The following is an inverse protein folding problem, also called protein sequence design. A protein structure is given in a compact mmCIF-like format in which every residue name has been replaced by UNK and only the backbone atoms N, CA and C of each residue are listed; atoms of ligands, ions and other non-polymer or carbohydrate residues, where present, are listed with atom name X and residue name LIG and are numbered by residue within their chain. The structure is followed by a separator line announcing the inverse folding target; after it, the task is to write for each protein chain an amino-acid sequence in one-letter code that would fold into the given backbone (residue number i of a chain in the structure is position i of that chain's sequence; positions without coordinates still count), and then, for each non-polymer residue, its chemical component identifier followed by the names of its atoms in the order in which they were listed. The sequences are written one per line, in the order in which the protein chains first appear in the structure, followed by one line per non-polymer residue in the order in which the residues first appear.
data_IF_740391115278
#
_entry.id   IF_740391115278
#
_cell.length_a   1.000
_cell.length_b   1.000
_cell.length_c   1.000
_cell.angle_alpha   90.00
_cell.angle_beta   90.00
_cell.angle_gamma   90.00
#
_symmetry.space_group_name_H-M   'P 1'
#
loop_
_entity.id
_entity.type
_entity.pdbx_description
1 polymer ?
#
# COMPACT_ATOMS: atom_id res chain seq x y z
N UNK A 1 -16.40 2.97 15.98
CA UNK A 1 -16.88 2.71 14.92
C UNK A 1 -16.95 1.78 14.18
N UNK A 2 -18.32 1.76 14.15
CA UNK A 2 -18.56 0.51 12.45
C UNK A 2 -18.24 0.95 11.62
N UNK A 3 -17.51 0.51 10.76
CA UNK A 3 -16.89 0.92 9.21
C UNK A 3 -18.16 0.15 7.97
N UNK A 4 -18.86 -0.49 8.55
CA UNK A 4 -19.69 -0.98 7.20
C UNK A 4 -18.96 -2.30 6.26
N UNK A 5 -17.99 -2.48 6.77
CA UNK A 5 -17.55 -3.66 5.94
C UNK A 5 -17.85 -5.12 5.96
N UNK A 6 -18.71 -5.24 6.64
CA UNK A 6 -19.91 -6.68 6.55
C UNK A 6 -19.72 -7.20 5.20
N UNK A 7 -19.27 -8.98 5.09
CA UNK A 7 -19.24 -9.12 3.59
C UNK A 7 -18.56 -8.61 2.22
N UNK A 8 -17.97 -7.65 2.55
CA UNK A 8 -17.09 -6.54 1.52
C UNK A 8 -15.75 -8.09 1.06
N UNK A 9 -15.68 -7.42 -0.49
CA UNK A 9 -14.49 -8.69 -0.89
C UNK A 9 -13.32 -7.60 -1.39
N UNK A 10 -12.52 -7.70 -0.64
CA UNK A 10 -11.78 -6.85 -0.47
C UNK A 10 -9.84 -7.46 -0.92
N UNK A 11 -9.03 -7.37 -1.70
CA UNK A 11 -8.25 -7.60 -2.17
C UNK A 11 -6.89 -6.55 -1.94
N UNK A 12 -5.89 -6.68 -1.09
CA UNK A 12 -4.83 -6.29 -0.44
C UNK A 12 -3.34 -6.75 -1.43
N UNK A 13 -2.81 -6.20 -2.56
CA UNK A 13 -1.70 -6.89 -2.83
C UNK A 13 -0.65 -6.65 -2.25
N UNK A 14 0.39 -7.63 -2.12
CA UNK A 14 1.83 -7.16 -1.46
C UNK A 14 1.43 -7.62 0.21
N UNK A 15 0.61 -8.47 0.69
CA UNK A 15 -0.35 -8.36 1.73
C UNK A 15 0.41 -9.73 2.88
N UNK A 16 1.50 -10.05 2.57
CA UNK A 16 2.24 -10.97 3.24
C UNK A 16 2.66 -10.37 4.78
N UNK A 17 3.28 -9.02 4.88
CA UNK A 17 3.80 -8.32 5.61
C UNK A 17 3.84 -6.79 5.33
N UNK A 18 4.15 -6.09 6.73
CA UNK A 18 4.22 -4.56 6.54
C UNK A 18 2.92 -3.95 6.95
N UNK A 19 2.28 -2.67 5.78
CA UNK A 19 1.42 -2.13 5.74
C UNK A 19 0.29 -3.17 4.95
N UNK A 20 0.91 -3.67 3.95
CA UNK A 20 -0.11 -4.55 3.36
C UNK A 20 -0.94 -5.48 4.72
N UNK A 21 -0.21 -6.65 5.18
CA UNK A 21 -0.32 -7.22 5.86
C UNK A 21 -1.42 -6.74 7.52
N UNK A 22 -0.83 -5.66 7.36
CA UNK A 22 -2.16 -4.65 8.52
C UNK A 22 -3.09 -3.85 7.71
N UNK A 23 -3.01 -3.82 6.40
CA UNK A 23 -4.65 -3.34 5.83
C UNK A 23 -5.34 -4.29 5.79
N UNK A 24 -4.89 -5.72 5.60
CA UNK A 24 -5.88 -7.06 5.04
C UNK A 24 -6.04 -7.50 6.47
N UNK A 25 -5.78 -7.17 8.02
CA UNK A 25 -6.04 -7.73 9.30
C UNK A 25 -6.91 -6.38 9.37
N UNK A 26 -7.04 -5.15 9.31
CA UNK A 26 -7.90 -4.68 9.70
C UNK A 26 -9.02 -4.59 9.10
N UNK A 27 -8.83 -4.47 7.30
CA UNK A 27 -10.31 -4.69 6.72
C UNK A 27 -11.05 -5.87 7.06
N UNK A 28 -10.43 -7.52 7.52
CA UNK A 28 -10.83 -8.65 7.92
C UNK A 28 -11.25 -8.61 9.61
N UNK A 29 -10.92 -7.30 10.47
CA UNK A 29 -11.56 -7.29 11.90
C UNK A 29 -12.56 -6.84 11.24
N UNK A 30 -12.55 -5.64 10.49
CA UNK A 30 -14.13 -4.81 10.11
C UNK A 30 -15.08 -5.72 9.78
N UNK A 31 -15.01 -7.29 9.24
CA UNK A 31 -15.80 -7.80 8.54
C UNK A 31 -16.02 -8.39 7.31
N UNK A 32 -15.26 -7.59 6.45
CA UNK A 32 -14.64 -7.71 5.40
C UNK A 32 -13.75 -9.43 4.91
N UNK A 33 -14.35 -10.20 3.84
CA UNK A 33 -13.48 -10.82 3.13
C UNK A 33 -12.15 -10.68 2.62
N UNK A 34 -10.92 -10.61 3.52
CA UNK A 34 -9.75 -9.95 3.02
C UNK A 34 -9.13 -11.25 2.29
N UNK A 35 -8.20 -11.00 1.30
CA UNK A 35 -7.61 -11.84 0.08
C UNK A 35 -6.31 -11.34 0.29
N UNK A 36 -5.32 -12.13 0.94
CA UNK A 36 -4.08 -11.58 1.21
C UNK A 36 -3.21 -12.37 0.25
N UNK A 37 -2.40 -11.49 -0.82
CA UNK A 37 -1.79 -11.79 -1.81
C UNK A 37 -0.06 -11.90 -1.63
N UNK A 38 0.20 -12.66 -1.93
CA UNK A 38 1.87 -12.74 -2.00
C UNK A 38 2.36 -14.19 -2.59
N UNK A 39 3.79 -13.65 -3.63
CA UNK A 39 4.41 -14.88 -4.40
C UNK A 39 4.28 -16.22 -3.99
N UNK A 40 4.19 -16.67 -2.97
CA UNK A 40 4.31 -17.90 -2.60
C UNK A 40 3.39 -18.61 -1.58
N UNK A 41 2.92 -19.83 -1.47
CA UNK A 41 1.91 -19.99 -1.16
C UNK A 41 1.92 -19.90 0.34
N UNK A 42 3.58 -20.32 0.90
CA UNK A 42 4.18 -20.51 2.41
C UNK A 42 3.82 -19.12 2.82
N UNK A 43 4.52 -17.92 2.08
CA UNK A 43 4.39 -16.54 2.60
C UNK A 43 2.49 -16.33 3.27
N UNK A 44 1.77 -16.39 1.64
CA UNK A 44 0.43 -15.84 2.33
C UNK A 44 -0.13 -16.63 3.29
N UNK A 45 0.23 -18.53 3.49
CA UNK A 45 -0.34 -19.71 4.50
C UNK A 45 0.19 -19.08 5.75
N UNK A 46 1.12 -18.15 5.92
CA UNK A 46 1.64 -17.73 7.08
C UNK A 46 0.86 -16.61 7.49
N UNK A 47 0.77 -15.48 6.80
CA UNK A 47 0.14 -14.23 6.52
C UNK A 47 -1.34 -14.50 7.53
N UNK A 48 -2.44 -15.76 6.70
CA UNK A 48 -3.67 -15.65 6.99
C UNK A 48 -3.57 -16.23 8.26
N UNK A 49 -2.54 -16.96 8.54
CA UNK A 49 -2.59 -17.55 10.31
C UNK A 49 -2.71 -16.87 11.21
N UNK A 50 -1.89 -15.45 10.97
CA UNK A 50 -1.87 -14.53 11.68
C UNK A 50 -2.72 -13.88 12.18
N UNK A 51 -3.07 -13.18 10.84
CA UNK A 51 -4.66 -12.81 11.16
C UNK A 51 -5.88 -13.30 12.08
N UNK A 52 -5.23 -14.37 11.79
CA UNK A 52 -6.62 -15.57 12.10
C UNK A 52 -6.72 -16.05 13.27
N UNK A 53 -4.84 -15.90 14.24
CA UNK A 53 -4.63 -15.79 15.50
C UNK A 53 -5.02 -14.49 16.39
N UNK A 54 -4.85 -13.70 15.77
CA UNK A 54 -5.13 -12.29 16.25
C UNK A 54 -6.97 -12.06 16.38
N UNK A 55 -7.30 -12.53 14.93
CA UNK A 55 -8.34 -12.17 14.90
C UNK A 55 -9.54 -13.51 14.67
N UNK A 56 -9.82 -14.21 15.29
CA UNK A 56 -10.34 -15.86 15.33
C UNK A 56 -11.54 -15.85 13.95
N UNK A 57 -12.46 -14.63 14.06
CA UNK A 57 -13.65 -14.51 13.41
C UNK A 57 -13.80 -14.02 12.09
N UNK A 58 -12.24 -13.53 11.92
CA UNK A 58 -11.94 -13.08 10.62
C UNK A 58 -12.17 -14.43 8.84
N UNK A 59 -12.53 -13.29 8.13
CA UNK A 59 -12.61 -14.22 7.27
C UNK A 59 -11.62 -13.98 5.90
N UNK A 60 -10.60 -14.96 5.92
CA UNK A 60 -9.49 -14.14 5.32
C UNK A 60 -9.06 -15.86 4.08
N UNK A 61 -9.11 -15.07 2.79
CA UNK A 61 -8.74 -15.76 1.91
C UNK A 61 -7.25 -15.66 1.24
N UNK A 62 -6.66 -16.60 0.71
CA UNK A 62 -5.90 -16.26 -0.06
C UNK A 62 -5.22 -16.31 -1.61
N UNK A 63 -4.35 -15.63 -2.02
CA UNK A 63 -3.95 -15.34 -3.35
C UNK A 63 -2.48 -16.03 -3.24
N UNK A 64 -1.40 -16.72 -4.06
CA UNK A 64 -0.06 -17.13 -4.63
C UNK A 64 -0.30 -16.64 -5.67
N UNK A 65 0.64 -15.59 -6.09
CA UNK A 65 0.81 -15.07 -7.63
C UNK A 65 1.32 -13.79 -7.54
N UNK A 66 2.73 -13.84 -8.71
CA UNK A 66 2.85 -12.20 -8.80
C UNK A 66 2.17 -11.80 -9.48
N UNK A 67 1.56 -10.51 -8.80
CA UNK A 67 0.42 -9.33 -9.65
C UNK A 67 1.02 -8.17 -9.94
N UNK A 68 2.50 -8.24 -10.44
CA UNK A 68 3.64 -7.77 -10.91
C UNK A 68 3.25 -8.02 -12.52
N UNK A 69 3.24 -9.00 -12.66
CA UNK A 69 2.65 -9.41 -13.97
C UNK A 69 1.46 -9.77 -14.69
N UNK A 70 1.09 -9.90 -15.93
CA UNK A 70 0.02 -10.23 -16.75
C UNK A 70 -0.65 -12.15 -16.23
N UNK A 71 0.70 -12.83 -16.26
CA UNK A 71 -0.15 -13.57 -15.90
C UNK A 71 -0.38 -14.15 -14.52
N UNK A 72 0.21 -13.64 -13.64
CA UNK A 72 -0.76 -13.50 -11.93
C UNK A 72 -1.81 -12.61 -12.17
N UNK A 73 -1.79 -11.33 -13.09
CA UNK A 73 -2.60 -10.88 -12.93
C UNK A 73 -4.33 -11.76 -13.35
N UNK A 74 -3.82 -12.35 -14.41
CA UNK A 74 -4.62 -13.40 -15.33
C UNK A 74 -5.46 -14.43 -14.58
N UNK A 75 -4.59 -15.14 -13.51
CA UNK A 75 -4.63 -16.40 -12.48
C UNK A 75 -5.42 -15.82 -11.62
N UNK A 76 -5.30 -14.43 -11.05
CA UNK A 76 -6.49 -13.70 -9.85
C UNK A 76 -7.34 -13.42 -10.20
N UNK A 77 -7.67 -13.16 -11.61
CA UNK A 77 -8.93 -12.81 -12.27
C UNK A 77 -10.08 -14.02 -12.70
N UNK A 78 -9.53 -15.07 -12.79
CA UNK A 78 -9.79 -15.89 -12.62
C UNK A 78 -10.94 -16.68 -11.63
N UNK A 79 -9.93 -16.24 -10.98
CA UNK A 79 -10.42 -16.77 -9.13
C UNK A 79 -10.90 -15.70 -8.77
N UNK A 80 -10.82 -14.84 -8.79
CA UNK A 80 -11.51 -13.33 -8.24
C UNK A 80 -11.97 -12.33 -8.82
N UNK A 81 -13.20 -13.09 -10.19
CA UNK A 81 -13.81 -12.07 -10.85
C UNK A 81 -14.14 -10.94 -10.56
N UNK A 82 -14.57 -11.03 -9.33
CA UNK A 82 -15.65 -9.49 -8.85
C UNK A 82 -14.66 -8.75 -7.31
N UNK A 83 -14.45 -7.70 -6.68
CA UNK A 83 -13.84 -7.15 -5.72
C UNK A 83 -14.87 -6.15 -5.52
N UNK A 84 -15.27 -5.60 -4.70
CA UNK A 84 -15.84 -4.43 -3.60
C UNK A 84 -14.56 -3.87 -3.46
N UNK A 85 -13.49 -4.19 -2.91
CA UNK A 85 -12.03 -3.25 -2.50
C UNK A 85 -10.90 -3.83 -3.48
N UNK A 86 -10.17 -2.75 -3.75
CA UNK A 86 -8.84 -2.97 -4.37
C UNK A 86 -7.82 -1.97 -3.49
N UNK A 87 -7.08 -2.61 -2.66
CA UNK A 87 -5.26 -1.64 -2.22
C UNK A 87 -4.23 -2.15 -3.20
N UNK A 88 -4.06 -1.73 -3.91
CA UNK A 88 -2.88 -1.31 -4.53
C UNK A 88 -1.71 -1.19 -3.86
N UNK A 89 -1.07 -2.20 -2.95
CA UNK A 89 -0.05 -2.14 -2.07
C UNK A 89 1.11 -2.61 -2.26
N UNK A 90 1.54 -3.36 -3.99
CA UNK A 90 2.41 -3.47 -4.21
C UNK A 90 3.52 -2.86 -4.38
N UNK A 91 4.44 -2.81 -3.53
CA UNK A 91 5.85 -2.10 -4.14
C UNK A 91 6.96 -2.69 -3.95
N UNK A 92 7.82 -2.08 -4.38
CA UNK A 92 9.85 -2.18 -4.30
C UNK A 92 10.11 -0.64 -4.01
N UNK A 93 10.96 -0.58 -3.09
CA UNK A 93 11.75 0.12 -3.08
C UNK A 93 13.37 0.04 -2.56
N UNK A 94 14.58 0.85 -3.51
CA UNK A 94 16.20 0.40 -3.54
C UNK A 94 16.30 1.63 -3.12
N UNK A 95 17.48 2.12 -2.44
CA UNK A 95 18.49 3.24 -2.52
C UNK A 95 19.55 2.91 -3.44
N UNK A 96 19.35 4.21 -4.39
CA UNK A 96 20.58 4.13 -5.27
C UNK A 96 20.76 5.29 -5.85
N UNK A 97 22.19 5.73 -6.19
CA UNK A 97 22.74 6.97 -6.73
C UNK A 97 22.18 7.00 -8.05
N UNK A 98 21.53 8.21 -8.78
CA UNK A 98 20.77 8.29 -9.58
C UNK A 98 22.19 7.56 -11.03
N UNK A 99 22.98 7.87 -10.88
CA UNK A 99 23.98 7.63 -12.24
C UNK A 99 24.37 6.47 -12.47
N UNK A 100 23.72 5.65 -11.06
CA UNK A 100 23.95 3.30 -11.36
C UNK A 100 22.38 2.94 -12.03
N UNK A 101 21.44 3.86 -11.58
CA UNK A 101 20.36 3.48 -12.16
C UNK A 101 20.08 3.01 -13.24
N UNK A 102 20.13 1.90 -13.63
CA UNK A 102 19.95 1.24 -14.81
C UNK A 102 18.38 1.40 -15.80
N UNK A 103 18.47 1.67 -17.22
CA UNK A 103 17.10 1.62 -17.79
C UNK A 103 16.35 0.30 -17.42
N UNK A 104 16.83 -0.81 -16.99
CA UNK A 104 16.08 -1.98 -16.83
C UNK A 104 15.75 -2.09 -15.78
N UNK A 105 16.41 -1.27 -14.20
CA UNK A 105 15.92 -0.78 -13.30
C UNK A 105 14.43 -0.17 -13.22
N UNK A 106 14.86 1.35 -13.91
CA UNK A 106 13.68 2.15 -13.79
C UNK A 106 12.26 1.40 -14.99
N UNK A 107 12.64 0.51 -15.53
CA UNK A 107 11.48 -0.27 -16.03
C UNK A 107 10.78 -1.29 -14.81
N UNK A 108 12.02 -1.85 -14.13
CA UNK A 108 11.35 -2.99 -13.17
C UNK A 108 10.71 -2.24 -12.06
N UNK A 109 10.91 -1.24 -11.70
CA UNK A 109 9.76 -0.09 -10.65
C UNK A 109 8.62 0.35 -11.27
N UNK A 110 8.77 0.39 -12.61
CA UNK A 110 7.53 1.59 -13.00
C UNK A 110 6.62 -0.04 -13.18
N UNK A 111 6.91 -1.11 -13.84
CA UNK A 111 6.32 -2.34 -13.81
C UNK A 111 5.51 -3.25 -12.51
N UNK A 112 6.58 -2.46 -11.53
CA UNK A 112 6.46 -3.28 -9.89
C UNK A 112 4.97 -2.57 -9.49
N UNK A 113 5.60 -1.13 -9.92
CA UNK A 113 5.03 0.03 -8.38
C UNK A 113 3.94 0.98 -8.94
N UNK A 114 3.79 0.44 -10.48
CA UNK A 114 2.87 1.08 -11.03
C UNK A 114 1.94 0.92 -11.87
N UNK A 115 2.36 0.07 -13.08
CA UNK A 115 1.67 -0.64 -14.24
C UNK A 115 1.02 -1.98 -13.02
N UNK A 116 1.32 -2.49 -12.46
CA UNK A 116 0.56 -3.14 -11.77
C UNK A 116 -0.67 -2.86 -10.74
N UNK A 117 -1.11 -1.88 -10.05
CA UNK A 117 -2.08 -0.91 -9.80
C UNK A 117 -2.71 -0.69 -11.36
N UNK A 118 -2.08 -0.53 -12.40
CA UNK A 118 -3.36 0.32 -13.43
C UNK A 118 -3.71 -0.86 -14.10
N UNK A 119 -3.40 -2.24 -13.93
CA UNK A 119 -3.67 -3.52 -15.12
C UNK A 119 -4.65 -3.82 -13.56
N UNK A 120 -5.07 -3.92 -12.27
CA UNK A 120 -5.81 -4.31 -11.93
C UNK A 120 -6.85 -3.05 -11.85
N UNK A 121 -6.90 -1.87 -11.57
CA UNK A 121 -7.84 -0.63 -12.06
C UNK A 121 -8.34 -1.20 -13.00
N UNK A 122 -7.93 -1.27 -14.17
CA UNK A 122 -8.61 -1.42 -15.65
C UNK A 122 -9.41 -2.93 -15.54
N UNK A 123 -9.37 -3.20 -14.93
CA UNK A 123 -10.22 -4.39 -14.63
C UNK A 123 -11.90 -3.51 -14.04
N UNK A 124 -10.90 -3.81 -12.52
CA UNK A 124 -11.85 -4.03 -11.56
C UNK A 124 -12.97 -2.76 -11.58
N UNK A 125 -12.22 -1.37 -11.92
CA UNK A 125 -12.90 -0.60 -11.97
C UNK A 125 -14.37 -0.26 -12.55
N UNK A 126 -14.41 -0.71 -13.90
CA UNK A 126 -15.59 -0.81 -14.58
C UNK A 126 -16.97 -1.58 -13.99
N UNK A 127 -16.21 -2.36 -13.13
CA UNK A 127 -17.36 -3.90 -12.23
C UNK A 127 -17.76 -3.09 -11.12
N UNK A 128 -17.02 -2.59 -10.48
CA UNK A 128 -17.67 -1.45 -9.61
C UNK A 128 -18.33 -0.47 -10.14
N UNK A 129 -18.12 0.06 -10.95
CA UNK A 129 -19.02 1.38 -11.63
C UNK A 129 -20.34 0.25 -11.86
N UNK A 130 -20.77 -0.88 -12.57
CA UNK A 130 -21.68 -1.13 -12.40
C UNK A 130 -22.41 -1.63 -11.50
N UNK A 131 -21.90 -1.87 -10.45
CA UNK A 131 -22.35 -2.45 -9.15
C UNK A 131 -22.72 -1.05 -8.22
N UNK A 132 -22.54 0.44 -8.73
CA UNK A 132 -22.58 1.46 -8.10
C UNK A 132 -21.76 1.64 -6.52
N UNK A 133 -20.72 0.66 -6.58
CA UNK A 133 -20.06 1.07 -5.17
C UNK A 133 -18.91 0.24 -5.55
N UNK A 134 -17.70 0.67 -5.02
CA UNK A 134 -16.14 0.10 -4.91
C UNK A 134 -15.01 1.18 -4.03
N UNK A 135 -14.00 0.74 -4.14
CA UNK A 135 -13.53 1.64 -3.35
C UNK A 135 -11.95 1.17 -3.97
N UNK A 136 -10.66 2.24 -4.34
CA UNK A 136 -9.69 1.88 -4.57
C UNK A 136 -8.83 2.81 -3.93
N UNK A 137 -7.60 1.89 -3.51
CA UNK A 137 -6.97 2.84 -2.77
C UNK A 137 -5.30 2.23 -3.25
N UNK A 138 -4.46 3.68 -3.53
CA UNK A 138 -3.14 3.30 -3.85
C UNK A 138 -2.21 3.42 -2.96
N UNK A 139 -1.64 2.73 -1.86
CA UNK A 139 -0.39 3.03 -1.23
C UNK A 139 0.57 3.40 -2.02
N UNK A 140 0.54 5.04 -1.84
CA UNK A 140 1.90 5.82 -2.73
C UNK A 140 2.88 5.78 -1.55
N UNK A 141 3.47 7.14 -1.23
CA UNK A 141 4.90 7.48 -0.29
C UNK A 141 4.65 9.32 -0.06
N UNK A 142 5.12 9.45 1.16
CA UNK A 142 4.81 10.82 1.52
C UNK A 142 6.56 11.20 0.41
N UNK A 143 7.40 10.48 -0.45
CA UNK A 143 8.15 10.10 -0.91
C UNK A 143 7.70 10.80 -2.95
N UNK A 144 6.20 10.87 -3.05
CA UNK A 144 5.53 10.95 -4.21
C UNK A 144 5.79 12.98 -4.09
N UNK A 145 5.63 12.94 -3.27
CA UNK A 145 5.34 15.01 -2.62
C UNK A 145 7.41 15.22 -3.04
N UNK A 146 8.13 14.09 -1.60
CA UNK A 146 9.09 14.63 -1.07
C UNK A 146 10.14 13.97 -1.62
N UNK A 147 10.48 14.38 -3.30
CA UNK A 147 11.13 13.28 -3.96
C UNK A 147 12.67 13.02 -2.97
N UNK A 148 13.21 11.81 -2.89
CA UNK A 148 14.19 11.48 -1.86
C UNK A 148 15.43 11.17 -2.84
N UNK A 149 16.37 11.88 -2.70
CA UNK A 149 17.25 12.10 -4.27
C UNK A 149 18.47 11.10 -3.85
N UNK A 150 18.35 9.92 -2.75
CA UNK A 150 18.42 8.67 -2.73
C UNK A 150 18.12 7.41 -3.75
N UNK A 151 16.47 7.93 -3.58
CA UNK A 151 15.59 6.96 -4.73
C UNK A 151 14.59 7.44 -5.60
N UNK A 152 14.97 8.28 -6.57
CA UNK A 152 14.39 9.53 -7.26
C UNK A 152 13.47 8.49 -8.30
N UNK A 153 14.00 7.12 -8.59
CA UNK A 153 13.15 6.56 -9.77
C UNK A 153 11.96 5.64 -8.58
N UNK A 154 12.05 5.55 -7.69
CA UNK A 154 10.53 4.94 -6.19
C UNK A 154 10.11 6.06 -6.03
N UNK A 155 10.46 7.71 -6.16
CA UNK A 155 9.73 8.62 -5.80
C UNK A 155 9.19 9.32 -7.11
N UNK A 156 9.56 8.86 -8.63
CA UNK A 156 8.37 8.95 -9.52
C UNK A 156 7.43 8.25 -9.85
N UNK A 157 8.12 6.65 -9.20
CA UNK A 157 6.53 5.30 -9.41
C UNK A 157 5.53 6.14 -8.04
N UNK A 158 6.07 6.92 -7.47
CA UNK A 158 4.62 6.87 -6.19
C UNK A 158 4.30 8.33 -6.62
N UNK A 159 4.70 9.28 -7.42
CA UNK A 159 4.15 10.07 -7.61
C UNK A 159 3.30 10.02 -9.39
N UNK A 160 3.65 9.19 -10.54
CA UNK A 160 2.88 8.15 -10.81
C UNK A 160 1.44 7.79 -10.25
N UNK A 161 1.83 6.76 -9.61
CA UNK A 161 0.65 6.29 -8.42
C UNK A 161 -0.81 8.00 -8.23
N UNK A 162 -0.18 8.76 -7.44
CA UNK A 162 -0.89 9.78 -7.22
C UNK A 162 -1.94 9.98 -8.86
N UNK A 163 -1.13 10.44 -9.73
CA UNK A 163 -1.35 10.92 -11.03
C UNK A 163 -2.40 10.00 -11.59
N UNK A 164 -2.22 9.04 -11.23
CA UNK A 164 -3.63 7.94 -11.87
C UNK A 164 -4.73 8.00 -11.14
N UNK A 165 -4.42 7.92 -9.60
CA UNK A 165 -5.51 7.74 -8.43
C UNK A 165 -6.08 8.98 -9.17
N UNK A 166 -5.86 9.99 -9.06
CA UNK A 166 -6.31 11.24 -9.28
C UNK A 166 -7.39 11.41 -11.12
N UNK A 167 -7.07 10.46 -11.84
CA UNK A 167 -7.25 10.38 -13.33
C UNK A 167 -8.14 9.56 -13.25
N UNK A 168 -7.92 8.47 -11.87
CA UNK A 168 -9.34 7.32 -11.66
C UNK A 168 -10.54 7.88 -11.09
N UNK A 169 -10.12 8.95 -10.40
CA UNK A 169 -11.19 9.11 -9.90
C UNK A 169 -12.21 10.25 -10.23
N UNK A 170 -11.53 11.41 -11.35
CA UNK A 170 -12.19 11.60 -12.36
C UNK A 170 -13.04 10.78 -13.15
N UNK A 171 -12.76 9.83 -13.55
CA UNK A 171 -13.80 8.61 -14.29
C UNK A 171 -15.04 7.95 -13.37
N UNK A 172 -14.97 8.65 -12.12
CA UNK A 172 -16.09 7.85 -11.01
C UNK A 172 -16.99 8.68 -10.94
N UNK A 173 -17.20 10.43 -11.40
CA UNK A 173 -17.90 11.13 -11.15
C UNK A 173 -19.83 10.16 -11.47
N UNK A 174 -20.55 10.87 -9.85
CA UNK A 174 -21.89 10.25 -10.22
C UNK A 174 -21.87 8.57 -10.03
N UNK A 175 -21.07 8.40 -8.91
CA UNK A 175 -21.18 6.60 -9.22
C UNK A 175 -20.65 6.82 -7.27
N UNK A 176 -21.43 5.45 -6.96
CA UNK A 176 -21.05 5.01 -5.33
C UNK A 176 -19.16 4.70 -5.62
N UNK A 177 -18.24 4.94 -6.42
CA UNK A 177 -17.20 4.30 -6.47
C UNK A 177 -16.17 5.51 -6.25
N UNK A 178 -15.17 5.31 -5.13
CA UNK A 178 -14.09 6.36 -4.71
C UNK A 178 -12.84 5.50 -5.17
N UNK A 179 -11.83 6.74 -5.73
CA UNK A 179 -10.59 6.26 -6.01
C UNK A 179 -9.67 7.60 -5.07
N UNK A 180 -8.39 6.53 -4.16
CA UNK A 180 -7.82 7.85 -3.08
C UNK A 180 -6.16 7.43 -3.42
N UNK A 181 -5.21 8.01 -3.16
CA UNK A 181 -4.17 7.65 -2.71
C UNK A 181 -3.79 7.51 -0.71
N UNK A 182 -3.02 6.89 -0.28
CA UNK A 182 -2.15 7.39 0.80
C UNK A 182 -0.92 7.25 0.49
N UNK A 183 -0.64 8.49 1.43
CA UNK A 183 0.87 8.65 1.44
C UNK A 183 1.38 8.27 2.92
N UNK A 184 2.03 7.39 3.20
CA UNK A 184 2.79 6.68 4.20
C UNK A 184 4.04 7.53 4.42
N UNK A 185 4.47 8.00 5.44
CA UNK A 185 5.98 8.20 5.63
C UNK A 185 7.07 7.24 6.20
N UNK A 186 7.94 7.61 6.81
CA UNK A 186 8.51 5.91 7.10
C UNK A 186 7.98 5.16 8.43
N UNK A 187 8.06 3.77 7.66
CA UNK A 187 7.31 2.99 8.98
C UNK A 187 7.72 1.96 8.85
N UNK A 188 7.62 1.64 10.51
CA UNK A 188 8.54 0.33 10.87
C UNK A 188 7.82 -0.95 10.31
N UNK A 189 8.23 -1.61 8.70
CA UNK A 189 7.54 -2.28 8.18
C UNK A 189 8.81 -2.94 8.04
N UNK A 190 8.69 -4.61 7.62
CA UNK A 190 9.77 -5.69 7.35
C UNK A 190 10.67 -5.50 6.70
N UNK A 191 10.35 -4.47 5.79
CA UNK A 191 11.68 -3.89 4.80
C UNK A 191 12.62 -2.79 5.28
N UNK A 192 11.74 -1.98 6.32
CA UNK A 192 12.54 -0.72 6.68
C UNK A 192 13.16 -1.05 8.31
N UNK A 193 12.37 -2.56 8.80
CA UNK A 193 13.44 -3.02 9.92
C UNK A 193 14.64 -3.59 9.36
N UNK A 194 14.57 -4.52 8.13
CA UNK A 194 15.86 -5.26 7.35
C UNK A 194 16.74 -4.19 7.14
N UNK A 195 16.23 -3.12 6.99
CA UNK A 195 16.99 -1.87 6.29
C UNK A 195 18.20 -1.09 7.53
N UNK A 196 17.04 -0.92 8.80
CA UNK A 196 17.65 -0.54 10.53
C UNK A 196 18.26 -1.69 10.37
N UNK A 197 18.42 -2.62 10.71
CA UNK A 197 19.05 -3.84 11.27
C UNK A 197 20.09 -3.74 11.05
N UNK A 198 20.36 -3.35 9.28
CA UNK A 198 21.82 -3.51 8.39
C UNK A 198 22.99 -2.58 8.78
N UNK A 199 22.37 -1.41 8.93
CA UNK A 199 22.97 -0.26 9.31
C UNK A 199 23.50 -0.59 10.80
N UNK A 200 22.46 -0.78 11.60
CA UNK A 200 22.93 -0.70 12.76
C UNK A 200 24.21 -1.88 13.08
N UNK A 201 24.29 -2.97 12.66
CA UNK A 201 25.26 -4.32 12.04
C UNK A 201 26.96 -3.65 11.85
N UNK A 202 26.51 -2.80 10.88
CA UNK A 202 27.69 -2.08 9.81
C UNK A 202 28.21 -1.10 10.56
N UNK A 203 27.58 -0.44 11.02
CA UNK A 203 28.02 1.02 12.46
C UNK A 203 28.23 0.32 14.00
N UNK A 204 28.04 -0.77 14.39
CA UNK A 204 28.27 -1.64 15.95
C UNK A 204 27.29 -0.22 16.67
N UNK A 205 25.86 -0.09 15.98
CA UNK A 205 25.05 0.80 16.39
C UNK A 205 23.84 0.18 17.14
N UNK A 206 22.99 0.67 18.37
CA UNK A 206 21.68 0.25 18.53
C UNK A 206 20.52 0.36 17.43
N UNK A 207 19.82 0.08 17.48
CA UNK A 207 18.47 0.28 16.35
C UNK A 207 17.90 1.53 16.67
N UNK A 208 17.93 1.79 18.00
CA UNK A 208 17.46 2.74 18.28
C UNK A 208 18.41 4.34 18.02
N UNK A 209 19.85 3.98 17.96
CA UNK A 209 20.60 4.96 17.86
C UNK A 209 20.30 5.39 16.25
N UNK A 210 19.78 4.27 15.17
CA UNK A 210 20.05 4.59 13.87
C UNK A 210 18.67 4.97 13.36
N UNK A 211 17.47 4.93 14.64
CA UNK A 211 16.34 5.15 14.52
C UNK A 211 16.24 6.85 14.65
N UNK A 212 16.77 7.23 15.73
CA UNK A 212 17.38 8.90 16.40
C UNK A 212 18.12 9.42 14.72
N UNK A 213 19.43 8.30 14.29
CA UNK A 213 20.12 9.21 13.75
C UNK A 213 19.26 9.49 12.16
N UNK A 214 18.52 8.35 11.48
CA UNK A 214 17.17 8.65 10.50
C UNK A 214 16.40 9.94 10.43
N UNK A 215 15.71 10.11 11.77
CA UNK A 215 15.09 11.23 12.35
C UNK A 215 15.80 12.65 12.13
N UNK A 216 17.50 12.61 12.30
CA UNK A 216 17.85 13.62 12.43
C UNK A 216 19.12 14.32 10.81
N UNK A 217 18.84 12.78 10.30
CA UNK A 217 19.65 13.20 9.05
C UNK A 217 18.77 12.90 7.94
N UNK A 218 17.98 11.98 7.95
CA UNK A 218 17.56 11.38 6.59
C UNK A 218 15.80 12.21 6.36
N UNK A 219 15.07 12.22 7.62
CA UNK A 219 13.78 12.72 7.48
C UNK A 219 13.49 13.89 8.48
N UNK A 220 14.50 14.80 8.59
CA UNK A 220 14.57 15.79 9.67
C UNK A 220 13.59 16.71 9.70
N UNK A 221 12.49 16.99 8.93
CA UNK A 221 11.28 17.45 9.11
C UNK A 221 10.26 16.50 9.60
N UNK A 222 10.20 15.20 10.27
CA UNK A 222 9.32 14.95 10.42
C UNK A 222 8.79 15.15 11.52
N UNK A 223 7.95 15.37 12.20
CA UNK A 223 6.76 15.70 13.40
C UNK A 223 7.08 14.62 14.29
N UNK A 224 6.93 13.32 13.69
CA UNK A 224 6.32 12.51 14.62
C UNK A 224 8.02 11.78 15.45
N UNK A 225 8.93 12.28 15.12
CA UNK A 225 10.48 11.49 15.12
C UNK A 225 10.76 9.96 15.56
N UNK A 226 10.21 9.50 15.16
CA UNK A 226 9.88 7.95 15.33
C UNK A 226 9.16 7.20 13.61
N UNK A 227 9.78 6.06 13.49
CA UNK A 227 9.00 5.64 12.39
C UNK A 227 7.25 5.20 13.07
N UNK A 228 6.53 5.64 12.00
CA UNK A 228 5.09 5.32 12.36
C UNK A 228 5.02 3.83 12.34
N UNK A 229 3.88 2.80 13.22
CA UNK A 229 3.28 1.80 12.98
C UNK A 229 2.41 1.27 12.13
N UNK A 230 2.91 0.14 11.45
CA UNK A 230 2.05 -0.20 10.20
C UNK A 230 0.51 -0.10 10.46
N UNK A 231 -0.37 -0.39 11.53
CA UNK A 231 -1.57 -0.18 12.05
C UNK A 231 -1.55 1.39 12.11
N UNK A 232 -1.08 2.11 12.36
CA UNK A 232 -0.98 4.10 12.26
C UNK A 232 -1.45 4.30 10.48
N UNK A 233 -0.85 3.18 9.67
CA UNK A 233 -1.24 3.51 8.26
C UNK A 233 -2.34 2.88 7.89
N UNK A 234 -3.01 1.51 8.64
CA UNK A 234 -3.58 0.90 8.12
C UNK A 234 -5.43 1.33 8.30
N UNK A 235 -5.56 1.85 9.88
CA UNK A 235 -6.37 2.86 10.01
C UNK A 235 -6.69 3.58 9.32
N UNK A 236 -5.91 4.27 8.45
CA UNK A 236 -6.56 5.43 7.75
C UNK A 236 -6.91 4.60 6.22
N UNK A 237 -6.53 3.74 6.00
CA UNK A 237 -6.77 3.17 4.51
C UNK A 237 -7.61 2.08 4.93
N UNK A 238 -8.50 1.33 5.99
CA UNK A 238 -9.14 0.56 6.12
C UNK A 238 -10.66 1.99 6.45
N UNK A 239 -10.48 2.73 6.76
CA UNK A 239 -11.31 3.81 7.05
C UNK A 239 -12.48 4.43 5.11
N UNK A 240 -10.81 4.58 4.35
CA UNK A 240 -11.02 5.12 3.47
C UNK A 240 -12.01 3.89 2.50
N UNK A 241 -11.62 2.48 2.75
CA UNK A 241 -12.25 1.36 2.06
C UNK A 241 -13.57 1.14 2.52
N UNK A 242 -14.11 2.04 3.49
CA UNK A 242 -15.48 2.02 4.35
C UNK A 242 -16.86 3.09 3.18
N UNK A 243 -17.98 2.49 3.46
CA UNK A 243 -19.35 3.48 2.92
C UNK A 243 -19.05 4.71 4.23
N UNK A 244 -18.26 5.48 5.06
CA UNK A 244 -17.97 6.19 6.06
C UNK A 244 -17.23 7.32 5.11
N UNK A 245 -16.31 6.73 4.51
CA UNK A 245 -15.31 7.68 3.30
C UNK A 245 -16.40 8.08 2.19
N UNK A 246 -17.58 8.00 1.65
CA UNK A 246 -18.05 8.04 0.82
C UNK A 246 -18.05 9.76 0.24
N UNK A 247 -17.53 10.37 0.93
CA UNK A 247 -17.44 11.94 0.37
C UNK A 247 -16.05 12.21 0.29
N UNK A 248 -14.82 11.38 0.64
CA UNK A 248 -13.68 11.46 0.17
C UNK A 248 -12.72 10.27 -1.11
N UNK A 249 -13.02 11.37 -1.99
CA UNK A 249 -12.62 10.86 -3.46
C UNK A 249 -11.73 11.70 -4.30
N UNK A 250 -10.52 11.24 -4.75
CA UNK A 250 -9.69 11.95 -5.68
C UNK A 250 -8.78 12.56 -4.60
N UNK A 251 -8.56 12.10 -3.95
CA UNK A 251 -7.43 12.79 -2.71
C UNK A 251 -6.39 12.04 -2.76
N UNK A 252 -5.32 12.45 -2.23
CA UNK A 252 -4.01 12.07 -1.71
C UNK A 252 -3.70 12.26 -0.17
N UNK A 253 -4.38 11.73 0.82
CA UNK A 253 -4.33 11.58 2.05
C UNK A 253 -2.77 11.11 2.54
N UNK A 254 -2.03 12.41 3.66
CA UNK A 254 -0.94 11.71 4.33
C UNK A 254 -1.36 10.80 5.69
N UNK A 255 -0.12 10.14 6.02
CA UNK A 255 0.20 9.31 7.21
C UNK A 255 1.47 9.70 7.00
N UNK A 256 2.21 10.36 7.29
CA UNK A 256 3.69 10.71 7.22
C UNK A 256 4.43 11.67 8.23
N UNK A 257 3.56 11.24 9.26
CA UNK A 257 4.00 11.39 11.11
C UNK A 257 4.65 13.13 10.70
N UNK A 258 3.92 14.25 9.58
CA UNK A 258 4.48 15.28 9.07
C UNK A 258 6.05 15.55 8.67
N UNK A 259 6.19 14.32 7.56
CA UNK A 259 7.60 14.53 6.82
C UNK A 259 7.25 15.76 6.00
N UNK A 260 6.28 15.77 5.32
CA UNK A 260 5.82 16.55 4.05
C UNK A 260 5.36 17.84 4.80
N UNK A 261 6.29 19.08 4.91
CA UNK A 261 6.25 20.40 4.80
C UNK A 261 5.01 21.91 4.23
N UNK A 262 4.61 20.71 2.82
CA UNK A 262 3.35 21.66 2.85
C UNK A 262 1.80 21.36 3.46
N UNK A 263 0.63 22.26 3.25
CA UNK A 263 -0.01 22.60 3.85
C UNK A 263 -1.79 21.62 3.10
N UNK A 264 -0.87 21.13 1.84
CA UNK A 264 -1.85 20.47 1.13
C UNK A 264 -1.06 19.21 0.40
#
# INVERSE_FOLDING_TARGET
MDLQLGGKVALVTGSTAGIGAAVAAGLAREGAVAIVNGRTERRVTSAIKLIQQKFPQAKVEGFAGDLSTAEGFGALKAKHPRLDILVNNLGIFNPQPFEDITDDEWRRFFEVNVLSGVRLSRYYLPIMKEQNWGRIVFISSESAIQIPVEMIHYGFTKTAQLAISRGLAETTANTGVTVNAVLPGPTASEGVSDFVEKLAQGGNQSAADVEKMFFEKIRPTSLLKRFATTEEVANLVVYLCSPLASATNGTALRVDGGVVRTIV
#
